data_IF_753631911512
#
_entry.id   IF_753631911512
#
_cell.length_a   1.000
_cell.length_b   1.000
_cell.length_c   1.000
_cell.angle_alpha   90.00
_cell.angle_beta   90.00
_cell.angle_gamma   90.00
#
_symmetry.space_group_name_H-M   'P 1'
#
loop_
_entity.id
_entity.type
_entity.pdbx_description
1 polymer ?
#
# COMPACT_ATOMS: atom_id res chain seq x y z
N UNK A 1 -41.02 -53.07 -27.43
CA UNK A 1 -40.46 -53.08 -27.82
C UNK A 1 -39.83 -51.40 -27.51
N UNK A 2 -39.03 -50.86 -26.68
CA UNK A 2 -37.98 -49.37 -26.78
C UNK A 2 -38.90 -48.02 -27.05
N UNK A 3 -39.16 -46.68 -26.32
CA UNK A 3 -37.76 -46.44 -24.91
C UNK A 3 -38.25 -44.95 -24.77
N UNK A 4 -38.10 -44.72 -23.45
CA UNK A 4 -38.26 -43.33 -23.29
C UNK A 4 -38.76 -42.03 -23.54
N UNK A 5 -39.35 -41.92 -22.59
CA UNK A 5 -39.20 -40.25 -21.64
C UNK A 5 -38.77 -38.72 -21.77
N UNK A 6 -39.22 -37.73 -22.05
CA UNK A 6 -38.73 -36.46 -21.07
C UNK A 6 -39.63 -35.90 -21.51
N UNK A 7 -40.34 -35.01 -20.59
CA UNK A 7 -40.29 -33.92 -19.43
C UNK A 7 -40.32 -32.49 -20.24
N UNK A 8 -41.45 -31.89 -20.24
CA UNK A 8 -41.37 -30.54 -19.10
C UNK A 8 -40.08 -30.13 -18.58
N UNK A 9 -39.63 -28.82 -19.50
CA UNK A 9 -38.53 -27.48 -18.97
C UNK A 9 -39.29 -26.21 -19.68
N UNK A 10 -39.64 -25.91 -19.11
CA UNK A 10 -39.59 -24.44 -19.25
C UNK A 10 -38.35 -23.78 -18.48
N UNK A 11 -37.55 -23.01 -19.22
CA UNK A 11 -36.10 -22.61 -18.79
C UNK A 11 -36.54 -20.85 -18.83
N UNK A 12 -36.90 -20.04 -17.51
CA UNK A 12 -36.58 -19.45 -17.10
C UNK A 12 -35.64 -18.52 -17.22
N UNK A 13 -34.78 -17.72 -18.05
CA UNK A 13 -33.80 -17.47 -18.21
C UNK A 13 -33.54 -15.78 -17.16
N UNK A 14 -33.15 -15.97 -16.58
CA UNK A 14 -32.71 -15.28 -15.40
C UNK A 14 -31.63 -14.88 -15.56
N UNK A 15 -31.36 -13.70 -16.18
CA UNK A 15 -30.10 -13.26 -16.34
C UNK A 15 -30.19 -12.09 -15.06
N UNK A 16 -29.17 -12.82 -14.27
CA UNK A 16 -28.31 -12.42 -12.85
C UNK A 16 -27.13 -11.81 -13.79
N UNK A 17 -27.61 -9.98 -14.06
CA UNK A 17 -26.45 -9.32 -14.18
C UNK A 17 -26.01 -9.11 -13.23
N UNK A 18 -24.53 -9.47 -12.67
CA UNK A 18 -24.37 -9.33 -11.84
C UNK A 18 -23.27 -7.76 -12.04
N UNK A 19 -24.32 -7.02 -11.44
CA UNK A 19 -23.77 -5.89 -10.86
C UNK A 19 -22.44 -5.90 -10.75
N UNK A 20 -21.20 -5.70 -11.11
CA UNK A 20 -19.86 -5.30 -10.84
C UNK A 20 -19.84 -4.24 -9.98
N UNK A 21 -20.38 -4.37 -8.85
CA UNK A 21 -19.67 -3.22 -8.06
C UNK A 21 -18.49 -2.81 -8.14
N UNK A 22 -18.04 -1.53 -9.30
CA UNK A 22 -17.10 -1.19 -8.62
C UNK A 22 -16.89 -0.69 -7.32
N UNK A 23 -16.18 -2.10 -6.77
CA UNK A 23 -16.16 -1.90 -5.50
C UNK A 23 -15.18 -0.68 -5.19
N UNK A 24 -15.68 0.87 -4.39
CA UNK A 24 -15.20 1.93 -3.77
C UNK A 24 -14.49 1.40 -2.53
N UNK A 25 -12.90 1.07 -2.91
CA UNK A 25 -12.05 0.76 -1.84
C UNK A 25 -11.75 1.68 -0.79
N UNK A 26 -12.49 2.83 -1.07
CA UNK A 26 -12.96 4.53 0.24
C UNK A 26 -13.55 4.09 1.18
N UNK A 27 -14.16 2.75 1.02
CA UNK A 27 -15.28 2.25 2.12
C UNK A 27 -14.53 1.26 3.01
N UNK A 28 -13.29 0.89 2.94
CA UNK A 28 -12.42 -0.20 3.48
C UNK A 28 -11.57 0.79 4.82
N UNK A 29 -11.79 0.49 5.96
CA UNK A 29 -10.52 1.65 7.00
C UNK A 29 -9.04 1.26 6.29
N UNK A 30 -8.39 2.54 6.64
CA UNK A 30 -7.12 2.01 6.13
C UNK A 30 -6.00 1.19 7.09
N UNK A 31 -6.86 0.45 7.79
CA UNK A 31 -6.01 -0.40 8.66
C UNK A 31 -6.44 -1.83 7.88
N UNK A 32 -6.87 -1.90 6.93
CA UNK A 32 -7.07 -2.91 6.15
C UNK A 32 -6.80 -2.93 5.04
N UNK A 33 -6.60 -1.71 4.51
CA UNK A 33 -6.52 -1.24 3.12
C UNK A 33 -4.70 -1.49 3.23
N UNK A 34 -3.99 -1.22 3.93
CA UNK A 34 -2.42 -1.29 3.97
C UNK A 34 -2.04 -2.84 4.22
N UNK A 35 -2.62 -3.35 4.18
CA UNK A 35 -2.28 -5.08 4.94
C UNK A 35 -1.83 -5.62 3.62
N UNK A 36 -1.07 -6.87 3.55
CA UNK A 36 -0.09 -7.47 2.70
C UNK A 36 1.05 -6.67 2.02
N UNK A 37 2.05 -6.99 0.84
CA UNK A 37 2.93 -6.98 0.28
C UNK A 37 2.62 -6.00 -0.59
N UNK A 38 3.67 -5.21 -0.52
CA UNK A 38 4.01 -4.01 -1.53
C UNK A 38 5.20 -3.66 -2.29
N UNK A 39 5.69 -3.53 -3.91
CA UNK A 39 6.65 -3.57 -4.39
C UNK A 39 7.18 -2.28 -4.19
N UNK A 40 8.05 -1.94 -3.94
CA UNK A 40 8.94 -0.66 -3.29
C UNK A 40 8.99 0.42 -4.63
N UNK A 41 8.75 0.94 -4.83
CA UNK A 41 8.78 1.67 -6.71
C UNK A 41 10.04 2.69 -6.44
N UNK A 42 9.91 3.68 -5.56
CA UNK A 42 10.88 4.49 -4.92
C UNK A 42 10.59 5.48 -3.92
N UNK A 43 11.80 5.82 -4.05
CA UNK A 43 11.61 7.06 -2.31
C UNK A 43 12.40 8.39 -2.96
N UNK A 44 11.59 9.31 -2.55
CA UNK A 44 12.17 10.91 -3.21
C UNK A 44 12.53 11.33 -2.10
N UNK A 45 13.63 11.69 -1.55
CA UNK A 45 14.44 12.33 -1.15
C UNK A 45 14.67 14.24 -1.19
N UNK A 46 13.90 15.11 0.05
CA UNK A 46 13.97 16.34 -0.10
C UNK A 46 14.86 16.86 0.88
N UNK A 47 16.16 17.13 0.91
CA UNK A 47 17.15 17.84 2.31
C UNK A 47 17.29 19.50 1.63
N UNK A 48 16.67 19.87 2.82
CA UNK A 48 16.43 21.28 3.15
C UNK A 48 17.24 21.83 4.08
N UNK A 49 18.29 22.88 4.05
CA UNK A 49 19.44 23.36 4.75
C UNK A 49 18.91 24.95 4.62
N UNK A 50 19.27 25.63 5.65
CA UNK A 50 19.40 27.00 5.76
C UNK A 50 20.21 27.51 4.70
N UNK A 51 19.59 28.32 3.69
CA UNK A 51 20.33 29.43 3.12
C UNK A 51 21.01 28.72 1.97
N UNK A 52 20.93 27.62 1.60
CA UNK A 52 21.02 26.34 0.30
C UNK A 52 19.74 26.13 -0.38
N UNK A 53 19.80 26.10 -1.63
CA UNK A 53 18.81 25.16 -2.42
C UNK A 53 18.36 23.99 -1.80
N UNK A 54 16.90 23.67 -2.23
CA UNK A 54 16.66 22.06 -1.78
C UNK A 54 17.69 20.88 -2.97
N UNK A 55 18.34 20.12 -2.04
CA UNK A 55 18.84 19.13 -2.46
C UNK A 55 17.61 17.97 -2.56
N UNK A 56 17.34 17.17 -4.19
CA UNK A 56 16.16 16.24 -4.62
C UNK A 56 16.89 15.16 -4.80
N UNK A 57 16.70 14.01 -4.18
CA UNK A 57 17.19 13.02 -4.61
C UNK A 57 16.14 12.00 -4.99
N UNK A 58 16.28 10.61 -5.92
CA UNK A 58 15.33 9.67 -6.27
C UNK A 58 16.20 8.64 -6.12
N UNK A 59 15.94 7.52 -5.72
CA UNK A 59 16.67 6.32 -5.28
C UNK A 59 15.25 5.10 -5.94
N UNK A 60 15.04 4.37 -6.87
CA UNK A 60 14.33 2.97 -7.36
C UNK A 60 14.53 2.07 -6.72
N UNK A 61 13.33 1.56 -6.57
CA UNK A 61 13.05 0.31 -5.87
C UNK A 61 13.95 -1.18 -6.83
N UNK A 62 14.72 -1.92 -6.38
CA UNK A 62 15.23 -3.44 -7.46
C UNK A 62 14.52 -3.98 -7.09
N UNK A 63 14.42 -5.27 -7.92
CA UNK A 63 13.65 -6.15 -8.41
C UNK A 63 13.76 -6.93 -7.07
N UNK A 64 12.40 -7.01 -6.53
CA UNK A 64 12.32 -7.88 -5.51
C UNK A 64 12.08 -6.94 -4.11
N UNK A 65 12.54 -5.94 -4.04
CA UNK A 65 12.36 -5.12 -3.38
C UNK A 65 10.90 -4.53 -2.50
N UNK A 66 10.56 -4.94 -1.67
CA UNK A 66 9.24 -4.91 -1.17
C UNK A 66 8.78 -4.16 0.67
N UNK A 67 8.10 -3.99 1.18
CA UNK A 67 7.24 -3.92 2.27
C UNK A 67 6.06 -4.47 2.63
N UNK A 68 6.22 -5.48 3.63
CA UNK A 68 4.80 -6.29 3.77
C UNK A 68 4.56 -6.09 4.93
N UNK A 69 2.95 -5.30 4.78
CA UNK A 69 2.54 -4.77 6.33
C UNK A 69 1.45 -6.04 6.75
N UNK A 70 1.81 -7.12 8.00
CA UNK A 70 1.19 -7.78 8.43
C UNK A 70 0.10 -7.42 9.79
N UNK A 71 -0.98 -8.57 9.95
CA UNK A 71 -1.87 -8.29 11.07
C UNK A 71 -0.98 -8.61 12.59
N UNK A 72 0.10 -8.64 12.49
CA UNK A 72 0.88 -8.91 13.53
C UNK A 72 1.53 -7.65 14.16
N UNK A 73 1.38 -6.68 13.47
CA UNK A 73 1.46 -5.25 14.04
C UNK A 73 2.93 -5.03 13.74
N UNK A 74 3.77 -5.70 12.67
CA UNK A 74 4.85 -5.66 12.40
C UNK A 74 4.61 -4.93 10.07
N UNK A 75 5.95 -4.35 10.14
CA UNK A 75 5.91 -4.63 8.90
C UNK A 75 7.61 -5.04 8.21
N UNK A 76 7.42 -5.53 7.24
CA UNK A 76 8.58 -6.51 6.99
C UNK A 76 9.25 -5.84 5.67
N UNK A 77 10.33 -5.64 5.47
CA UNK A 77 10.85 -4.98 4.71
C UNK A 77 12.24 -5.77 4.00
N UNK A 78 12.53 -5.55 2.85
CA UNK A 78 13.52 -5.60 1.76
C UNK A 78 13.87 -4.82 1.10
N UNK A 79 15.24 -4.20 1.01
CA UNK A 79 15.72 -3.13 0.25
C UNK A 79 16.88 -3.17 -0.54
N UNK A 80 17.04 -3.03 -1.40
CA UNK A 80 18.22 -3.36 -2.04
C UNK A 80 19.41 -4.51 -2.03
N UNK A 81 18.26 -5.76 -2.17
CA UNK A 81 18.87 -7.23 -1.54
C UNK A 81 19.48 -7.38 0.01
N UNK A 82 19.29 -6.46 0.74
CA UNK A 82 19.18 -6.50 2.22
C UNK A 82 18.87 -7.56 2.66
N UNK A 83 19.09 -7.99 4.09
CA UNK A 83 18.29 -9.08 4.40
C UNK A 83 16.94 -8.14 5.19
N UNK A 84 16.10 -8.75 5.10
CA UNK A 84 14.67 -8.69 5.67
C UNK A 84 14.66 -7.69 6.91
N UNK A 85 14.01 -6.68 6.98
CA UNK A 85 14.14 -6.26 8.40
C UNK A 85 12.64 -5.96 8.97
N UNK A 86 12.51 -5.97 10.01
CA UNK A 86 11.65 -6.38 11.10
C UNK A 86 10.94 -5.00 11.69
N UNK A 87 9.87 -4.23 11.32
CA UNK A 87 9.82 -2.76 13.02
C UNK A 87 8.13 -2.70 12.65
N UNK A 88 8.11 -2.13 14.05
CA UNK A 88 6.83 -2.20 14.86
C UNK A 88 5.87 -0.91 13.82
N UNK A 89 4.53 -1.32 13.30
CA UNK A 89 4.13 -0.43 13.33
C UNK A 89 2.51 -0.66 13.36
N UNK A 90 1.84 0.65 13.57
CA UNK A 90 0.26 0.85 13.49
C UNK A 90 -0.47 2.10 12.67
N UNK A 91 -1.79 1.47 12.12
CA UNK A 91 -2.19 2.65 11.43
C UNK A 91 -3.31 3.32 13.02
N UNK A 92 -2.72 4.78 12.74
CA UNK A 92 -3.53 5.91 13.87
C UNK A 92 -4.69 6.22 13.51
N UNK A 93 -4.89 6.56 12.55
CA UNK A 93 -6.15 6.85 11.78
C UNK A 93 -5.91 6.93 9.91
N UNK A 94 -6.94 7.16 8.87
CA UNK A 94 -7.36 7.45 7.62
C UNK A 94 -5.55 7.73 6.92
N UNK A 95 -5.14 9.11 7.99
CA UNK A 95 -4.29 9.59 7.54
C UNK A 95 -2.34 9.79 7.77
N UNK A 96 -2.29 8.61 8.99
CA UNK A 96 -1.16 8.39 9.40
C UNK A 96 -1.15 7.11 10.27
N UNK A 97 0.23 6.86 9.44
CA UNK A 97 0.81 5.32 9.69
C UNK A 97 2.27 6.12 10.57
N UNK A 98 2.35 4.90 11.85
CA UNK A 98 3.10 4.75 12.53
C UNK A 98 4.48 3.67 12.15
N UNK A 99 5.75 4.50 12.54
CA UNK A 99 6.35 3.41 12.68
C UNK A 99 7.92 3.26 13.20
N UNK A 100 8.21 2.58 14.34
CA UNK A 100 8.77 2.87 15.28
C UNK A 100 8.32 4.44 16.23
N UNK A 101 7.30 4.07 16.07
CA UNK A 101 6.70 5.57 16.98
C UNK A 101 6.40 6.88 16.31
N UNK A 102 7.35 7.09 15.05
CA UNK A 102 7.74 8.21 14.13
C UNK A 102 6.62 7.87 13.35
N UNK A 103 5.46 9.01 13.48
CA UNK A 103 4.56 9.72 12.60
C UNK A 103 4.44 9.42 10.61
N UNK A 104 3.68 8.86 10.36
CA UNK A 104 4.30 8.91 9.09
C UNK A 104 2.90 9.33 8.24
N UNK A 105 2.91 10.74 7.38
CA UNK A 105 1.65 11.08 6.98
C UNK A 105 1.20 9.80 5.51
N UNK A 106 0.43 9.43 5.37
CA UNK A 106 -0.37 8.89 3.97
C UNK A 106 -0.43 9.89 3.37
N UNK A 107 -0.47 10.24 2.07
CA UNK A 107 -0.62 10.64 1.48
C UNK A 107 -1.67 10.31 0.05
N UNK A 108 -1.86 9.12 -0.08
CA UNK A 108 -2.48 8.43 -0.74
C UNK A 108 -2.47 6.45 -0.61
N UNK A 109 -3.69 5.89 0.12
CA UNK A 109 -4.24 4.52 0.06
C UNK A 109 -4.90 3.93 -0.65
N UNK A 110 -4.53 3.62 -1.97
CA UNK A 110 -5.58 2.85 -2.64
C UNK A 110 -5.22 1.36 -2.75
N UNK A 111 -5.69 0.16 -3.36
CA UNK A 111 -5.77 -1.10 -3.62
C UNK A 111 -4.50 -0.42 -4.82
N UNK A 112 -3.52 -1.04 -5.10
CA UNK A 112 -2.47 -1.06 -6.15
C UNK A 112 -1.91 0.48 -5.77
N UNK A 113 -1.79 1.06 -4.74
CA UNK A 113 -0.97 2.47 -4.66
C UNK A 113 -1.04 2.89 -3.21
N UNK A 114 0.40 3.33 -2.48
CA UNK A 114 0.37 3.73 -1.29
C UNK A 114 1.37 4.62 -1.17
N UNK A 115 1.27 5.64 -0.74
CA UNK A 115 2.31 7.12 -0.65
C UNK A 115 2.65 7.34 0.57
N UNK A 116 3.42 7.51 1.24
CA UNK A 116 3.64 8.43 2.87
C UNK A 116 4.72 8.98 2.80
N UNK A 117 5.05 9.75 3.68
CA UNK A 117 6.32 10.39 4.01
C UNK A 117 6.70 10.15 5.77
N UNK A 118 7.98 10.12 4.89
CA UNK A 118 8.97 10.44 6.49
C UNK A 118 9.25 11.84 6.82
N UNK A 119 9.91 11.98 7.99
CA UNK A 119 10.30 13.51 7.87
C UNK A 119 10.97 13.61 9.18
N UNK A 120 12.60 13.94 9.27
CA UNK A 120 13.65 14.34 10.23
C UNK A 120 13.87 15.54 9.91
N UNK A 121 13.76 16.22 11.31
CA UNK A 121 14.19 17.51 11.39
C UNK A 121 15.20 17.38 12.51
N UNK A 122 16.57 18.23 12.68
CA UNK A 122 17.83 18.51 12.86
C UNK A 122 17.89 19.66 12.92
N UNK A 123 18.57 20.17 13.75
CA UNK A 123 19.58 21.86 13.83
C UNK A 123 19.89 22.29 12.50
N UNK A 124 20.77 21.41 11.51
CA UNK A 124 21.17 21.32 10.39
C UNK A 124 20.36 21.46 8.94
N UNK A 125 19.32 20.35 8.79
CA UNK A 125 18.50 20.37 7.97
C UNK A 125 17.33 19.45 8.44
N UNK A 126 16.37 19.91 7.15
CA UNK A 126 15.13 18.98 7.54
C UNK A 126 15.25 17.80 6.04
N UNK A 127 15.07 16.57 6.48
CA UNK A 127 15.48 15.77 5.24
C UNK A 127 13.40 14.89 5.32
N UNK A 128 12.75 15.09 4.27
CA UNK A 128 11.90 14.59 3.91
C UNK A 128 11.70 13.09 3.41
N UNK A 129 10.91 12.74 3.13
CA UNK A 129 11.39 11.37 2.36
C UNK A 129 9.69 10.86 2.03
N UNK A 130 9.62 10.75 0.39
CA UNK A 130 8.25 10.08 -0.34
C UNK A 130 8.66 8.51 -0.27
N UNK A 131 8.04 7.96 0.27
CA UNK A 131 7.98 6.77 -0.31
C UNK A 131 6.89 5.96 -1.02
N UNK A 132 7.31 5.44 -2.12
CA UNK A 132 6.03 5.20 -3.42
C UNK A 132 6.31 3.36 -3.29
N UNK A 133 4.90 2.92 -3.12
CA UNK A 133 4.80 1.96 -3.37
C UNK A 133 3.28 1.56 -4.31
N UNK A 134 3.84 0.21 -4.29
CA UNK A 134 2.78 -0.59 -5.73
C UNK A 134 2.20 -1.81 -5.33
N UNK A 135 1.07 -2.19 -5.58
CA UNK A 135 0.76 -3.81 -5.77
C UNK A 135 -0.19 -4.33 -7.03
#
# INVERSE_FOLDING_TARGET
MKKIIVILLTILSVVIVTSCTKDDDSEMPAKERILGKWKFISVVTETIRPSKPVEVTTEYGTEGAYFDFRNDGNIYYALDGNEEQIEPYSIENETTLKINNDACPIKELTREKLVFEYVKVNANYTRKQTYNLAR
#
